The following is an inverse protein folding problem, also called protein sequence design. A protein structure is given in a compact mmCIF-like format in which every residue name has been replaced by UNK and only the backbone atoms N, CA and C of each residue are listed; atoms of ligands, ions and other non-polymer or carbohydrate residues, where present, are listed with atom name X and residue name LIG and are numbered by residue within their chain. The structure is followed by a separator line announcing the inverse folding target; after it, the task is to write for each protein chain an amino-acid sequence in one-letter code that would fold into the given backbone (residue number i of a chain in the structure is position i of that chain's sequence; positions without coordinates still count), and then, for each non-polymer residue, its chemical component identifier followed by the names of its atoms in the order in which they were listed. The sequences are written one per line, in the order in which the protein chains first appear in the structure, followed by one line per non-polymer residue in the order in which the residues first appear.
data_IF_398307273468
#
_entry.id   IF_398307273468
#
_cell.length_a   1.000
_cell.length_b   1.000
_cell.length_c   1.000
_cell.angle_alpha   90.00
_cell.angle_beta   90.00
_cell.angle_gamma   90.00
#
_symmetry.space_group_name_H-M   'P 1'
#
loop_
_entity.id
_entity.type
_entity.pdbx_description
1 polymer ?
#
# COMPACT_ATOMS: atom_id res chain seq x y z
N UNK A 1 25.81 -14.95 5.29
CA UNK A 1 25.56 -14.39 3.77
C UNK A 1 24.06 -14.45 3.46
N UNK A 2 23.48 -15.47 3.49
CA UNK A 2 22.22 -16.14 3.68
C UNK A 2 20.84 -14.98 4.06
N UNK A 3 21.17 -15.12 5.12
CA UNK A 3 19.85 -13.46 5.82
C UNK A 3 20.07 -11.98 5.22
N UNK A 4 21.39 -11.90 4.76
CA UNK A 4 21.32 -10.73 4.13
C UNK A 4 20.61 -10.94 2.78
N UNK A 5 20.86 -11.80 2.19
CA UNK A 5 19.58 -12.12 0.82
C UNK A 5 18.44 -11.98 0.97
N UNK A 6 17.91 -12.85 2.11
CA UNK A 6 16.64 -12.80 2.52
C UNK A 6 15.91 -11.74 2.82
N UNK A 7 16.76 -11.05 3.60
CA UNK A 7 16.46 -9.92 3.95
C UNK A 7 16.10 -8.90 2.96
N UNK A 8 16.93 -8.81 1.91
CA UNK A 8 16.97 -8.05 0.37
C UNK A 8 15.69 -8.61 -0.31
N UNK A 9 15.48 -9.64 -0.38
CA UNK A 9 14.09 -10.40 -1.08
C UNK A 9 13.31 -9.89 -0.54
N UNK A 10 12.82 -9.73 0.56
CA UNK A 10 12.03 -9.80 1.48
C UNK A 10 11.72 -7.93 1.77
N UNK A 11 12.68 -7.25 1.76
CA UNK A 11 12.36 -6.11 1.43
C UNK A 11 11.75 -5.58 0.03
N UNK A 12 12.33 -6.38 -0.78
CA UNK A 12 12.07 -5.87 -2.10
C UNK A 12 10.66 -6.37 -2.49
N UNK A 13 10.17 -7.30 -2.02
CA UNK A 13 9.09 -7.70 -2.25
C UNK A 13 7.79 -7.12 -1.37
N UNK A 14 8.18 -6.13 -0.10
CA UNK A 14 7.22 -4.95 0.31
C UNK A 14 7.06 -3.91 0.18
N UNK A 15 8.19 -3.90 -0.51
CA UNK A 15 8.22 -2.40 -1.21
C UNK A 15 7.13 -2.69 -3.11
N UNK A 16 7.86 -4.23 -3.85
CA UNK A 16 6.38 -4.42 -4.43
C UNK A 16 4.95 -4.41 -3.84
N UNK A 17 4.59 -5.23 -3.27
CA UNK A 17 3.49 -5.17 -2.67
C UNK A 17 2.99 -3.99 -2.11
N UNK A 18 4.10 -2.97 -1.60
CA UNK A 18 3.44 -1.90 -0.91
C UNK A 18 3.11 -0.84 -2.11
N UNK A 19 3.72 -0.95 -3.38
CA UNK A 19 3.50 -0.36 -4.50
C UNK A 19 2.23 -0.45 -5.34
N UNK A 20 1.35 -1.81 -5.31
CA UNK A 20 0.48 -2.35 -5.55
C UNK A 20 -0.54 -2.28 -4.65
N UNK A 21 -0.27 -2.04 -3.26
CA UNK A 21 -1.67 -1.29 -2.51
C UNK A 21 -1.71 -0.15 -2.67
N UNK A 22 -0.50 0.48 -3.02
CA UNK A 22 -0.73 2.04 -3.06
C UNK A 22 -1.78 2.34 -4.47
N UNK A 23 -1.49 1.66 -5.59
CA UNK A 23 -2.20 1.67 -6.61
C UNK A 23 -3.70 1.16 -6.02
N UNK A 24 -3.67 0.10 -5.59
CA UNK A 24 -5.24 0.00 -5.18
C UNK A 24 -5.87 0.85 -4.15
N UNK A 25 -5.29 1.90 -3.39
CA UNK A 25 -5.46 3.00 -2.76
C UNK A 25 -6.10 3.78 -3.36
N UNK A 26 -5.52 4.33 -4.41
CA UNK A 26 -5.82 5.01 -5.65
C UNK A 26 -7.00 4.82 -6.06
N UNK A 27 -6.87 3.53 -6.54
CA UNK A 27 -8.14 3.11 -7.64
C UNK A 27 -9.50 3.18 -6.87
N UNK A 28 -9.43 2.35 -5.64
CA UNK A 28 -10.26 1.90 -4.70
C UNK A 28 -10.65 3.53 -3.74
N UNK A 29 -9.85 4.24 -3.42
CA UNK A 29 -10.42 5.45 -2.08
C UNK A 29 -10.17 6.71 -3.18
N UNK A 30 -8.96 7.29 -3.59
CA UNK A 30 -8.66 8.92 -3.60
C UNK A 30 -9.42 9.11 -4.49
N UNK A 31 -9.07 8.55 -5.99
CA UNK A 31 -9.88 8.73 -6.85
C UNK A 31 -11.36 9.12 -6.15
N UNK A 32 -11.96 8.45 -5.67
CA UNK A 32 -13.96 8.86 -5.13
C UNK A 32 -13.84 9.68 -4.29
N UNK A 33 -12.64 10.13 -3.28
CA UNK A 33 -12.60 10.49 -2.05
C UNK A 33 -13.57 11.54 -1.43
N UNK A 34 -13.99 12.35 -2.76
CA UNK A 34 -14.89 13.63 -2.97
C UNK A 34 -16.71 13.24 -3.16
N UNK A 35 -16.72 12.18 -3.43
CA UNK A 35 -17.92 11.61 -3.65
C UNK A 35 -18.76 10.41 -2.18
N UNK A 36 -18.26 10.12 -1.72
CA UNK A 36 -18.81 9.05 -0.57
C UNK A 36 -19.92 10.42 0.21
N UNK A 37 -20.83 9.48 0.49
CA UNK A 37 -22.18 10.04 1.07
C UNK A 37 -22.07 9.61 2.85
N UNK A 38 -22.93 9.76 3.77
CA UNK A 38 -23.09 9.62 4.91
C UNK A 38 -22.64 7.91 5.39
N UNK A 39 -23.47 7.39 4.41
CA UNK A 39 -22.73 5.74 4.47
C UNK A 39 -21.44 5.55 4.20
N UNK A 40 -20.55 6.55 3.74
CA UNK A 40 -19.15 6.16 3.49
C UNK A 40 -19.85 5.50 1.77
N UNK A 41 -20.13 5.97 0.96
CA UNK A 41 -20.60 4.82 -0.47
C UNK A 41 -20.47 5.81 -1.22
N UNK A 42 -20.05 5.39 -2.61
CA UNK A 42 -19.66 6.41 -3.78
C UNK A 42 -20.07 5.23 -4.59
N UNK A 43 -21.14 5.52 -5.52
CA UNK A 43 -21.75 4.64 -6.41
C UNK A 43 -21.35 5.15 -8.59
N UNK A 44 -20.31 4.14 -8.63
CA UNK A 44 -20.21 4.86 -9.95
C UNK A 44 -20.99 4.03 -11.22
N UNK A 45 -21.91 4.76 -11.77
CA UNK A 45 -22.99 4.27 -12.78
C UNK A 45 -22.16 4.05 -13.97
N UNK A 46 -20.48 3.98 -14.28
CA UNK A 46 -20.18 3.70 -15.77
C UNK A 46 -19.64 2.21 -15.81
N UNK A 47 -18.89 2.09 -14.20
CA UNK A 47 -18.36 0.79 -14.04
C UNK A 47 -19.43 0.10 -13.31
N UNK A 48 -20.65 0.82 -12.97
CA UNK A 48 -21.73 -0.02 -12.16
C UNK A 48 -21.15 -0.90 -11.01
N UNK A 49 -20.27 -0.11 -10.18
CA UNK A 49 -19.57 -0.45 -8.84
C UNK A 49 -19.77 0.41 -7.45
N UNK A 50 -19.30 -0.04 -6.50
CA UNK A 50 -19.73 0.95 -5.33
C UNK A 50 -18.61 0.62 -4.66
N UNK A 51 -17.96 1.97 -4.49
CA UNK A 51 -16.67 2.15 -3.69
C UNK A 51 -16.89 2.46 -2.39
N UNK A 52 -15.87 2.68 -1.12
CA UNK A 52 -16.47 2.02 0.08
C UNK A 52 -15.12 2.79 0.11
N UNK A 53 -15.51 3.89 1.55
CA UNK A 53 -14.62 4.73 2.22
C UNK A 53 -13.65 4.34 3.43
N UNK A 54 -14.19 3.03 3.64
CA UNK A 54 -13.07 2.38 4.67
C UNK A 54 -12.25 1.45 4.09
N UNK A 55 -12.05 1.44 2.64
CA UNK A 55 -11.30 0.57 1.85
C UNK A 55 -9.81 1.86 1.91
N UNK A 56 -9.77 3.07 1.77
CA UNK A 56 -8.96 3.94 2.08
C UNK A 56 -7.98 3.46 3.23
N UNK A 57 -8.74 3.40 4.08
CA UNK A 57 -7.64 2.96 5.80
C UNK A 57 -6.76 1.45 5.54
N UNK A 58 -7.86 0.58 5.04
CA UNK A 58 -7.50 -0.87 4.15
C UNK A 58 -6.28 -0.35 3.45
N UNK A 59 -6.61 -0.16 2.26
CA UNK A 59 -5.38 -0.23 1.25
C UNK A 59 -4.81 1.26 1.84
N UNK A 60 -4.58 1.89 1.97
CA UNK A 60 -3.62 3.20 2.37
C UNK A 60 -2.79 2.53 3.56
N UNK A 61 -3.37 2.32 4.81
CA UNK A 61 -2.75 1.36 5.82
C UNK A 61 -1.44 0.54 5.32
N UNK A 62 -2.02 -0.59 4.39
CA UNK A 62 -1.38 -1.79 3.87
C UNK A 62 0.08 -1.30 2.96
N UNK A 63 -0.52 -0.45 2.11
CA UNK A 63 0.69 0.81 1.25
C UNK A 63 1.94 0.89 2.57
N UNK A 64 1.07 1.83 3.65
CA UNK A 64 2.36 2.63 4.22
C UNK A 64 3.08 1.37 5.55
N UNK A 65 2.42 0.62 5.56
CA UNK A 65 3.19 -0.63 6.51
C UNK A 65 3.99 -1.17 5.91
N UNK A 66 3.80 -1.33 4.69
CA UNK A 66 4.50 -2.27 3.44
C UNK A 66 5.81 -1.57 2.65
N UNK A 67 5.64 -0.64 2.45
CA UNK A 67 6.72 0.31 1.81
C UNK A 67 7.77 0.76 3.39
N UNK A 68 7.21 1.06 4.46
CA UNK A 68 7.97 2.11 5.10
C UNK A 68 8.48 0.29 5.73
N UNK A 69 8.25 -0.94 6.16
CA UNK A 69 8.64 -2.19 6.37
C UNK A 69 10.01 -2.52 4.83
N UNK A 70 9.56 -2.39 3.94
CA UNK A 70 10.55 -2.71 2.80
C UNK A 70 11.67 -1.71 2.87
N UNK A 71 11.17 -0.73 2.78
CA UNK A 71 12.58 0.69 2.76
C UNK A 71 13.25 0.27 3.88
N UNK A 72 12.96 0.08 5.37
CA UNK A 72 13.76 0.06 6.33
C UNK A 72 14.97 -1.52 6.13
N UNK A 73 13.64 -2.51 5.51
CA UNK A 73 14.82 -3.75 5.66
C UNK A 73 16.12 -3.61 4.72
N UNK A 74 15.54 -2.87 3.16
CA UNK A 74 16.61 -2.59 2.65
C UNK A 74 17.61 -1.02 2.83
N UNK A 75 17.21 -0.33 3.29
CA UNK A 75 18.22 0.19 4.35
C UNK A 75 18.95 -0.07 5.20
N UNK A 76 18.29 -0.86 5.71
CA UNK A 76 18.98 -1.53 7.13
C UNK A 76 20.23 -2.16 6.47
N UNK A 77 20.31 -3.01 5.13
CA UNK A 77 20.80 -3.23 4.58
C UNK A 77 22.42 -2.67 4.06
N UNK A 78 22.61 -1.16 3.96
CA UNK A 78 23.46 0.00 3.50
C UNK A 78 23.96 0.00 4.68
N UNK A 79 23.75 0.39 5.51
CA UNK A 79 24.82 0.67 7.40
C UNK A 79 25.31 -0.71 6.91
N UNK A 80 26.68 0.28 7.39
CA UNK A 80 27.83 -0.68 7.63
C UNK A 80 27.73 -0.95 9.05
N UNK A 81 28.15 -2.26 9.59
CA UNK A 81 28.13 -2.46 10.99
C UNK A 81 29.49 -1.97 11.38
N UNK A 82 29.16 -0.80 12.45
CA UNK A 82 30.24 0.58 12.95
C UNK A 82 31.59 -0.92 13.68
#
# INVERSE_FOLDING_TARGET
MILRWLRAILGVALIGSGVLFALAFEARYWRWRDCFNELGRCYDPVAQDVYLEQSGMVWGGLAAISLLGGICLVAGLRRKPG
#
